data_IF_777762484393
#
_entry.id   IF_777762484393
#
_cell.length_a   1.000
_cell.length_b   1.000
_cell.length_c   1.000
_cell.angle_alpha   90.00
_cell.angle_beta   90.00
_cell.angle_gamma   90.00
#
_symmetry.space_group_name_H-M   'P 1'
#
loop_
_entity.id
_entity.type
_entity.pdbx_description
1 polymer ?
#
# COMPACT_ATOMS: atom_id res chain seq x y z
N UNK A 1 37.58 21.12 -3.03
CA UNK A 1 36.94 20.21 -1.95
C UNK A 1 35.75 19.59 -2.32
N UNK A 2 35.48 18.13 -2.72
CA UNK A 2 34.65 17.93 -2.53
C UNK A 2 33.16 17.78 -0.92
N UNK A 3 31.91 18.15 -1.24
CA UNK A 3 31.02 18.50 -0.72
C UNK A 3 30.64 17.19 -0.55
N UNK A 4 30.82 16.18 0.70
CA UNK A 4 29.79 15.16 0.61
C UNK A 4 28.33 15.36 0.78
N UNK A 5 27.93 14.82 -0.15
CA UNK A 5 26.28 15.23 0.37
C UNK A 5 26.08 13.71 1.04
N UNK A 6 25.55 14.00 2.42
CA UNK A 6 25.39 12.46 3.22
C UNK A 6 23.44 12.25 2.44
N UNK A 7 24.01 11.47 1.93
CA UNK A 7 22.49 10.58 1.58
C UNK A 7 22.06 10.21 2.97
N UNK A 8 20.76 11.28 3.32
CA UNK A 8 20.46 10.52 4.44
C UNK A 8 19.29 9.09 4.24
N UNK A 9 20.12 8.22 4.58
CA UNK A 9 19.83 6.76 4.64
C UNK A 9 18.88 6.48 5.12
N UNK A 10 17.30 6.88 4.68
CA UNK A 10 16.17 6.53 5.47
C UNK A 10 16.41 5.27 6.41
N UNK A 11 16.13 5.14 7.74
CA UNK A 11 16.44 3.89 8.12
C UNK A 11 15.37 3.05 7.73
N UNK A 12 15.93 1.53 7.43
CA UNK A 12 15.81 0.85 6.86
C UNK A 12 14.41 0.07 8.18
N UNK A 13 14.89 0.41 9.47
CA UNK A 13 13.74 0.08 10.34
C UNK A 13 12.94 0.82 10.53
N UNK A 14 12.77 1.84 10.31
CA UNK A 14 11.81 2.96 9.63
C UNK A 14 10.58 2.88 8.82
N UNK A 15 11.31 2.20 7.60
CA UNK A 15 10.54 1.95 6.28
C UNK A 15 10.14 0.38 6.48
N UNK A 16 10.15 -0.71 7.55
CA UNK A 16 9.87 -1.99 7.38
C UNK A 16 8.48 -1.68 8.59
N UNK A 17 8.46 -0.80 9.27
CA UNK A 17 7.61 -0.06 10.14
C UNK A 17 6.21 0.20 9.74
N UNK A 18 6.73 1.30 8.42
CA UNK A 18 5.80 2.07 7.81
C UNK A 18 4.72 0.68 6.66
N UNK A 19 5.95 -0.24 6.10
CA UNK A 19 5.33 -1.51 5.73
C UNK A 19 4.40 -2.22 6.34
N UNK A 20 5.15 -2.49 7.32
CA UNK A 20 3.93 -3.46 8.55
C UNK A 20 2.27 -2.88 8.91
N UNK A 21 3.15 -1.55 8.75
CA UNK A 21 1.71 -0.53 9.58
C UNK A 21 0.61 -0.28 8.49
N UNK A 22 1.26 -0.57 6.83
CA UNK A 22 0.44 -0.38 6.11
C UNK A 22 -0.75 -1.12 5.48
N UNK A 23 0.45 -2.63 5.66
CA UNK A 23 -0.15 -3.93 5.21
C UNK A 23 -1.47 -4.24 6.25
N UNK A 24 -1.06 -3.74 7.47
CA UNK A 24 -2.57 -3.90 8.31
C UNK A 24 -3.84 -2.87 8.37
N UNK A 25 -3.15 -1.71 7.96
CA UNK A 25 -4.36 -0.66 7.25
C UNK A 25 -5.31 -1.33 6.23
N UNK A 26 -4.55 -1.82 5.27
CA UNK A 26 -5.23 -2.28 4.13
C UNK A 26 -6.18 -3.24 4.31
N UNK A 27 -5.74 -4.41 5.46
CA UNK A 27 -6.59 -5.58 5.48
C UNK A 27 -7.78 -5.23 6.28
N UNK A 28 -7.90 -3.95 7.12
CA UNK A 28 -8.55 -3.67 7.76
C UNK A 28 -9.95 -2.82 7.06
N UNK A 29 -9.38 -1.77 6.08
CA UNK A 29 -9.97 -1.03 5.15
C UNK A 29 -10.77 -2.01 4.54
N UNK A 30 -10.24 -3.23 3.84
CA UNK A 30 -11.00 -4.25 2.78
C UNK A 30 -12.16 -5.22 3.96
N UNK A 31 -11.82 -4.98 4.98
CA UNK A 31 -13.29 -5.61 6.27
C UNK A 31 -13.87 -4.36 5.66
N UNK A 32 -13.62 -3.35 6.33
CA UNK A 32 -14.27 -2.34 6.20
C UNK A 32 -15.61 -1.84 4.82
N UNK A 33 -14.82 -1.97 4.07
CA UNK A 33 -15.70 -2.27 2.82
C UNK A 33 -16.83 -2.94 2.56
N UNK A 34 -16.51 -4.25 3.24
CA UNK A 34 -17.35 -5.10 2.97
C UNK A 34 -18.32 -4.87 4.35
N UNK A 35 -17.93 -4.83 5.15
CA UNK A 35 -19.69 -4.27 6.49
C UNK A 35 -20.12 -3.48 5.45
N UNK A 36 -19.35 -2.27 5.26
CA UNK A 36 -20.13 -0.99 4.69
C UNK A 36 -21.16 -0.93 3.33
N UNK A 37 -20.93 -2.35 3.12
CA UNK A 37 -22.17 -2.44 2.01
C UNK A 37 -23.87 -2.49 2.21
N UNK A 38 -24.33 -1.92 1.90
CA UNK A 38 -24.50 -0.89 0.46
C UNK A 38 -24.12 0.87 1.13
N UNK A 39 -24.11 1.16 2.27
CA UNK A 39 -23.47 2.68 2.24
C UNK A 39 -22.81 3.21 1.51
N UNK A 40 -22.78 3.75 0.66
CA UNK A 40 -21.83 4.07 -1.35
C UNK A 40 -21.26 5.23 -0.40
N UNK A 41 -21.35 6.36 0.51
CA UNK A 41 -20.48 7.43 0.77
C UNK A 41 -19.71 7.25 1.19
N UNK A 42 -19.60 6.09 2.35
CA UNK A 42 -18.53 5.89 3.24
C UNK A 42 -17.62 4.96 2.49
N UNK A 43 -18.26 3.69 1.49
CA UNK A 43 -17.56 2.56 0.76
C UNK A 43 -16.63 3.91 -0.09
N UNK A 44 -17.00 4.87 -1.02
CA UNK A 44 -16.57 5.42 -2.08
C UNK A 44 -14.99 6.12 -1.35
N UNK A 45 -15.12 6.60 -0.15
CA UNK A 45 -13.83 7.19 0.68
C UNK A 45 -12.84 6.11 1.13
N UNK A 46 -13.52 5.00 1.62
CA UNK A 46 -12.82 3.48 2.18
C UNK A 46 -11.69 3.21 0.78
N UNK A 47 -12.54 3.17 -0.79
CA UNK A 47 -11.84 2.64 -1.80
C UNK A 47 -11.01 3.45 -2.06
N UNK A 48 -11.00 5.02 -2.12
CA UNK A 48 -9.95 6.10 -2.14
C UNK A 48 -8.73 5.99 -1.75
N UNK A 49 -8.72 5.69 0.26
CA UNK A 49 -7.79 5.65 0.88
C UNK A 49 -7.44 4.24 0.88
N UNK A 50 -7.91 3.06 0.51
CA UNK A 50 -7.27 1.83 0.24
C UNK A 50 -6.06 1.75 -1.41
N UNK A 51 -6.86 2.73 -2.53
CA UNK A 51 -5.98 2.87 -3.71
C UNK A 51 -4.40 3.72 -3.19
N UNK A 52 -4.63 5.19 -2.70
CA UNK A 52 -3.62 5.80 -2.36
C UNK A 52 -2.71 5.04 -1.00
N UNK A 53 -3.28 4.28 -0.29
CA UNK A 53 -2.13 3.29 0.53
C UNK A 53 -1.64 2.67 -0.61
N UNK A 54 -1.99 1.77 -1.55
CA UNK A 54 -1.48 0.95 -2.70
C UNK A 54 -0.55 1.58 -3.01
N UNK A 55 -0.69 2.79 -3.50
CA UNK A 55 0.35 3.93 -4.39
C UNK A 55 1.32 4.24 -3.27
N UNK A 56 1.56 4.15 -2.14
CA UNK A 56 2.37 4.30 -0.89
C UNK A 56 3.37 3.38 -0.99
N UNK A 57 2.39 2.57 -0.58
CA UNK A 57 3.30 0.75 -1.03
C UNK A 57 4.14 0.57 -1.95
N UNK A 58 3.58 0.92 -3.11
CA UNK A 58 4.19 0.91 -4.27
C UNK A 58 6.09 1.86 -4.59
N UNK A 59 5.32 3.27 -4.19
CA UNK A 59 6.08 3.99 -4.11
C UNK A 59 7.57 3.64 -3.15
N UNK A 60 7.56 3.53 -1.91
CA UNK A 60 8.27 2.61 -0.53
C UNK A 60 8.91 1.49 -1.05
N UNK A 61 8.44 1.22 -1.94
CA UNK A 61 9.17 -0.67 -2.66
C UNK A 61 9.44 -0.27 -4.16
N UNK A 62 9.96 1.02 -4.09
CA UNK A 62 10.19 1.07 -5.59
C UNK A 62 9.91 1.20 -7.14
N UNK A 63 8.33 0.70 -7.21
CA UNK A 63 7.49 0.23 -8.06
C UNK A 63 7.13 1.91 -8.22
N UNK A 64 6.24 1.57 -10.23
CA UNK A 64 5.70 2.74 -9.91
C UNK A 64 4.84 2.71 -9.66
N UNK A 65 3.90 3.75 -9.39
CA UNK A 65 2.81 4.44 -8.69
C UNK A 65 1.82 3.34 -9.00
N UNK A 66 1.37 3.47 -10.36
CA UNK A 66 0.57 2.35 -10.70
C UNK A 66 0.85 1.68 -10.88
N UNK A 67 1.82 0.79 -10.26
CA UNK A 67 1.86 -0.67 -10.39
C UNK A 67 0.94 -1.15 -9.32
N UNK A 68 0.10 -2.34 -10.31
CA UNK A 68 -0.87 -3.53 -9.83
C UNK A 68 -0.22 -4.82 -9.64
N UNK A 69 -0.43 -5.22 -8.46
CA UNK A 69 0.12 -6.32 -8.54
C UNK A 69 -0.43 -7.82 -8.99
N UNK A 70 0.01 -8.29 -10.01
CA UNK A 70 -0.11 -9.23 -10.76
C UNK A 70 -1.25 -9.89 -9.73
N UNK A 71 -2.55 -10.14 -10.54
CA UNK A 71 -3.33 -11.25 -9.89
C UNK A 71 -3.06 -12.73 -10.13
N UNK A 72 -2.44 -13.23 -9.40
CA UNK A 72 -2.16 -14.82 -9.04
C UNK A 72 -3.28 -15.52 -9.90
N UNK A 73 -3.74 -15.73 -11.03
CA UNK A 73 -4.60 -16.72 -11.33
C UNK A 73 -4.71 -17.81 -10.27
N UNK A 74 -5.78 -17.74 -10.24
CA UNK A 74 -6.09 -18.66 -9.40
C UNK A 74 -5.61 -20.40 -9.96
N UNK A 75 -4.49 -20.57 -9.33
CA UNK A 75 -3.65 -22.37 -10.15
C UNK A 75 -4.84 -22.88 -11.06
N UNK A 76 -4.75 -22.60 -12.39
CA UNK A 76 -4.83 -23.73 -13.34
C UNK A 76 -4.16 -25.19 -12.75
N UNK A 77 -4.29 -25.73 -12.24
CA UNK A 77 -3.70 -27.06 -11.63
C UNK A 77 -5.33 -27.62 -11.19
N UNK A 78 -5.35 -28.49 -11.77
CA UNK A 78 -6.72 -29.53 -11.51
C UNK A 78 -6.41 -30.85 -10.26
#
# INVERSE_FOLDING_TARGET
MPRYRRHEQISEYHLAKIERQASLLERDLRDAQLSLKPFREHWEVIDRLHRDLQRAINLLNGRSADWERPHQAPMSGG
#
